data_IF_862200635359
#
_entry.id   IF_862200635359
#
_cell.length_a   1.000
_cell.length_b   1.000
_cell.length_c   1.000
_cell.angle_alpha   90.00
_cell.angle_beta   90.00
_cell.angle_gamma   90.00
#
_symmetry.space_group_name_H-M   'P 1'
#
loop_
_entity.id
_entity.type
_entity.pdbx_description
1 polymer ?
#
# COMPACT_ATOMS: atom_id res chain seq x y z
N UNK A 1 8.18 -14.19 19.94
CA UNK A 1 9.20 -12.73 19.24
C UNK A 1 7.81 -12.22 18.44
N UNK A 2 7.82 -10.52 18.70
CA UNK A 2 6.34 -9.80 17.88
C UNK A 2 6.63 -10.00 16.51
N UNK A 3 5.73 -11.09 15.51
CA UNK A 3 5.54 -10.02 14.22
C UNK A 3 5.92 -8.85 13.81
N UNK A 4 6.69 -8.38 12.86
CA UNK A 4 7.06 -6.96 12.79
C UNK A 4 7.55 -7.11 11.22
N UNK A 5 7.71 -7.62 10.74
CA UNK A 5 8.12 -7.82 9.36
C UNK A 5 6.86 -7.72 8.27
N UNK A 6 6.32 -7.25 7.53
CA UNK A 6 5.80 -7.18 6.50
C UNK A 6 6.13 -8.02 5.43
N UNK A 7 5.96 -9.47 5.06
CA UNK A 7 6.22 -10.12 4.41
C UNK A 7 5.29 -10.05 2.58
N UNK A 8 5.45 -9.25 1.73
CA UNK A 8 4.49 -9.03 0.44
C UNK A 8 5.60 -9.47 -0.68
N UNK A 9 4.70 -10.37 -1.60
CA UNK A 9 4.81 -10.76 -3.12
C UNK A 9 3.99 -10.10 -3.83
N UNK A 10 4.33 -8.64 -5.25
CA UNK A 10 3.53 -7.84 -5.67
C UNK A 10 3.63 -8.36 -7.13
N UNK A 11 2.36 -8.67 -8.12
CA UNK A 11 2.41 -8.19 -9.20
C UNK A 11 1.55 -7.62 -10.12
N UNK A 12 1.65 -7.22 -11.47
CA UNK A 12 0.78 -6.52 -12.59
C UNK A 12 -0.17 -7.62 -13.01
N UNK A 13 -1.48 -7.34 -12.77
CA UNK A 13 -2.61 -7.88 -13.43
C UNK A 13 -3.72 -6.69 -14.31
N UNK A 14 -4.40 -7.35 -15.04
CA UNK A 14 -5.24 -6.67 -15.67
C UNK A 14 -6.92 -6.30 -15.19
N UNK A 15 -7.20 -4.98 -15.18
CA UNK A 15 -8.33 -4.94 -14.76
C UNK A 15 -9.64 -6.21 -14.97
N UNK A 16 -9.52 -6.54 -16.48
CA UNK A 16 -10.75 -7.91 -16.78
C UNK A 16 -10.19 -9.07 -16.23
N UNK A 17 -8.92 -9.36 -15.64
CA UNK A 17 -8.50 -10.75 -15.18
C UNK A 17 -9.08 -10.39 -13.55
N UNK A 18 -9.26 -9.74 -13.00
CA UNK A 18 -10.54 -9.47 -11.67
C UNK A 18 -11.33 -10.72 -11.46
N UNK A 19 -12.10 -10.89 -12.06
CA UNK A 19 -13.63 -11.68 -11.98
C UNK A 19 -12.74 -13.30 -11.95
N UNK A 20 -11.75 -13.61 -12.52
CA UNK A 20 -11.46 -14.62 -12.91
C UNK A 20 -10.30 -14.68 -11.75
N UNK A 21 -9.64 -13.86 -10.64
CA UNK A 21 -8.74 -13.94 -9.80
C UNK A 21 -9.56 -14.52 -8.61
N UNK A 22 -10.57 -13.40 -8.38
CA UNK A 22 -11.84 -13.61 -7.47
C UNK A 22 -11.98 -15.06 -6.83
N UNK A 23 -12.69 -15.65 -8.36
CA UNK A 23 -13.18 -16.91 -8.46
C UNK A 23 -12.09 -18.06 -8.20
N UNK A 24 -11.18 -17.61 -8.41
CA UNK A 24 -9.52 -18.76 -8.08
C UNK A 24 -9.60 -18.93 -6.67
N UNK A 25 -8.82 -17.41 -5.70
CA UNK A 25 -9.31 -16.80 -4.55
C UNK A 25 -10.16 -18.01 -3.64
N UNK A 26 -11.85 -17.92 -4.01
CA UNK A 26 -12.42 -18.42 -3.35
C UNK A 26 -11.97 -20.02 -3.64
N UNK A 27 -12.12 -20.28 -4.90
CA UNK A 27 -11.78 -21.95 -4.68
C UNK A 27 -10.41 -22.53 -4.05
N UNK A 28 -9.75 -21.89 -3.77
CA UNK A 28 -9.01 -21.92 -2.85
C UNK A 28 -9.02 -21.50 -1.67
N UNK A 29 -10.16 -21.23 -0.99
CA UNK A 29 -10.83 -20.83 0.09
C UNK A 29 -10.22 -19.69 0.67
N UNK A 30 -9.81 -18.87 0.21
CA UNK A 30 -9.98 -17.60 1.05
C UNK A 30 -11.14 -16.70 0.95
N UNK A 31 -11.62 -15.70 1.65
CA UNK A 31 -13.05 -15.79 1.97
C UNK A 31 -12.59 -13.45 1.60
N UNK A 32 -13.83 -13.50 0.97
CA UNK A 32 -13.80 -11.53 0.65
C UNK A 32 -13.99 -11.20 2.20
N UNK A 33 -12.90 -10.02 2.76
CA UNK A 33 -13.19 -9.47 4.07
C UNK A 33 -13.63 -8.18 3.64
N UNK A 34 -13.95 -7.58 2.43
CA UNK A 34 -14.56 -6.67 1.90
C UNK A 34 -13.94 -5.83 0.72
N UNK A 35 -14.58 -4.10 0.56
CA UNK A 35 -14.26 -3.67 -0.47
C UNK A 35 -13.79 -1.91 0.37
N UNK A 36 -12.75 -1.58 -0.22
CA UNK A 36 -12.21 -0.20 0.76
C UNK A 36 -12.19 0.25 -0.69
N UNK A 37 -11.86 1.74 -0.29
CA UNK A 37 -11.26 2.63 -1.06
C UNK A 37 -10.33 3.73 -0.34
N UNK A 38 -8.87 3.39 -0.58
CA UNK A 38 -7.70 3.95 0.36
C UNK A 38 -7.32 5.52 -0.47
N UNK A 39 -7.24 6.30 0.34
CA UNK A 39 -6.25 7.91 -0.48
C UNK A 39 -5.22 7.59 0.73
N UNK A 40 -3.77 7.60 -0.26
CA UNK A 40 -3.09 8.05 0.77
C UNK A 40 -1.67 8.76 0.17
N UNK A 41 -1.18 9.95 0.88
CA UNK A 41 0.01 10.82 0.47
C UNK A 41 0.82 10.00 0.76
N UNK A 42 1.86 9.78 -0.22
CA UNK A 42 2.83 8.76 0.29
C UNK A 42 4.27 9.60 0.22
N UNK A 43 5.11 9.38 0.82
CA UNK A 43 6.12 10.49 0.88
C UNK A 43 7.06 9.41 0.83
N UNK A 44 8.03 9.37 0.45
CA UNK A 44 9.23 8.55 -0.21
C UNK A 44 10.75 9.55 -0.18
N UNK A 45 11.65 8.96 0.36
CA UNK A 45 13.39 9.09 0.27
C UNK A 45 13.98 8.78 1.36
N UNK A 46 15.28 8.87 1.65
CA UNK A 46 16.22 8.67 2.74
C UNK A 46 16.59 9.22 3.48
N UNK A 47 16.69 8.88 4.77
CA UNK A 47 16.83 9.32 5.87
C UNK A 47 17.76 8.51 6.96
N UNK A 48 18.50 9.37 7.58
CA UNK A 48 19.69 9.10 8.57
C UNK A 48 19.33 8.69 9.46
N UNK A 49 20.05 7.63 9.88
CA UNK A 49 19.50 6.26 10.74
C UNK A 49 20.97 6.39 11.77
N UNK A 50 20.55 7.04 12.98
CA UNK A 50 21.72 6.82 13.97
C UNK A 50 21.46 5.89 15.18
N UNK A 51 22.31 5.01 14.69
CA UNK A 51 22.65 3.72 15.17
C UNK A 51 22.91 4.42 16.43
N UNK A 52 22.20 3.68 17.49
CA UNK A 52 22.33 4.34 19.24
C UNK A 52 23.38 3.83 19.57
N UNK A 53 23.55 2.22 19.26
CA UNK A 53 24.31 0.62 19.30
C UNK A 53 26.12 1.39 18.73
N UNK A 54 25.99 1.62 17.63
CA UNK A 54 27.72 1.74 17.11
C UNK A 54 27.91 3.16 17.85
N UNK A 55 29.01 2.53 18.66
CA UNK A 55 29.94 3.74 19.18
C UNK A 55 30.71 4.59 18.15
N UNK A 56 30.70 5.61 18.07
CA UNK A 56 30.83 7.03 17.53
C UNK A 56 31.95 6.68 16.13
N UNK A 57 31.75 6.13 15.29
CA UNK A 57 32.96 5.54 14.38
C UNK A 57 32.51 5.38 12.84
N UNK A 58 30.85 4.95 12.85
CA UNK A 58 30.35 5.24 11.32
C UNK A 58 29.59 6.29 11.65
N UNK A 59 29.64 6.90 10.68
CA UNK A 59 29.01 8.22 9.76
C UNK A 59 27.22 7.91 9.68
N UNK A 60 26.42 8.85 9.41
CA UNK A 60 25.18 8.13 9.71
C UNK A 60 25.09 6.99 8.45
N UNK A 61 24.25 6.25 8.63
CA UNK A 61 23.60 5.40 8.07
C UNK A 61 22.41 5.77 7.52
N UNK A 62 21.95 5.60 5.59
CA UNK A 62 20.92 5.99 5.46
C UNK A 62 20.02 5.13 5.35
N UNK A 63 19.17 5.34 5.56
CA UNK A 63 17.72 3.66 5.08
C UNK A 63 16.98 3.96 4.16
N UNK A 64 15.84 3.70 3.32
CA UNK A 64 14.77 4.33 2.48
C UNK A 64 13.92 3.92 3.47
N UNK A 65 12.66 5.52 3.09
CA UNK A 65 11.69 5.07 4.00
C UNK A 65 10.33 5.48 3.61
N UNK A 66 9.41 5.18 3.14
CA UNK A 66 7.91 5.40 2.80
C UNK A 66 7.24 5.68 3.75
N UNK A 67 6.78 7.01 4.17
CA UNK A 67 6.07 7.38 5.10
C UNK A 67 4.26 7.71 4.21
N UNK A 68 3.13 7.66 4.76
CA UNK A 68 2.32 7.28 4.54
C UNK A 68 0.99 7.87 5.35
N UNK A 69 0.59 8.70 4.89
CA UNK A 69 -1.36 9.16 5.76
C UNK A 69 -1.78 8.69 4.95
N UNK A 70 -2.45 7.73 5.29
CA UNK A 70 -3.59 6.90 4.31
C UNK A 70 -4.70 7.05 5.10
N UNK A 71 -6.09 7.50 4.58
CA UNK A 71 -7.28 7.11 4.74
C UNK A 71 -8.18 5.98 4.13
N UNK A 72 -8.66 5.20 4.94
CA UNK A 72 -8.98 4.00 4.46
C UNK A 72 -10.91 4.25 5.02
N UNK A 73 -11.39 4.03 4.27
CA UNK A 73 -13.12 4.09 5.04
C UNK A 73 -13.17 4.74 5.97
N UNK A 74 -12.95 6.23 5.81
CA UNK A 74 -12.81 7.49 7.05
C UNK A 74 -12.09 7.22 8.32
N UNK A 75 -11.35 5.97 8.21
CA UNK A 75 -10.05 5.95 8.95
C UNK A 75 -8.78 6.35 8.45
N UNK A 76 -7.95 7.06 9.37
CA UNK A 76 -7.03 7.70 9.22
C UNK A 76 -5.79 7.32 10.07
N UNK A 77 -4.85 6.49 9.01
CA UNK A 77 -3.77 5.95 9.73
C UNK A 77 -2.37 6.81 9.15
N UNK A 78 -1.25 7.00 9.87
CA UNK A 78 -0.06 7.78 9.63
C UNK A 78 0.70 6.49 9.58
N UNK A 79 1.30 5.98 8.67
CA UNK A 79 2.56 4.53 8.64
C UNK A 79 3.54 4.80 8.08
N UNK A 80 5.01 3.93 9.02
CA UNK A 80 6.16 4.47 8.48
C UNK A 80 6.52 3.16 7.69
N UNK A 81 7.22 2.93 6.32
CA UNK A 81 7.75 1.63 5.75
C UNK A 81 9.15 1.81 6.25
N UNK A 82 9.82 1.01 6.69
CA UNK A 82 11.13 1.09 6.78
C UNK A 82 12.08 0.25 5.61
N UNK A 83 13.01 0.32 4.78
CA UNK A 83 14.12 -0.30 3.74
C UNK A 83 13.42 -0.09 2.40
N UNK A 84 14.01 -0.45 1.45
CA UNK A 84 13.91 -0.41 -0.05
C UNK A 84 12.73 -0.76 -0.18
N UNK A 85 12.05 0.37 -1.17
CA UNK A 85 10.82 0.63 -1.18
C UNK A 85 10.22 -0.68 -2.24
N UNK A 86 10.79 -1.42 -2.32
CA UNK A 86 10.99 -2.73 -3.70
C UNK A 86 10.71 -4.09 -3.13
N UNK A 87 11.61 -3.85 -1.70
CA UNK A 87 11.82 -5.41 -1.23
C UNK A 87 10.58 -5.81 -0.60
N UNK A 88 10.59 -7.43 -0.40
CA UNK A 88 9.27 -7.92 -0.16
C UNK A 88 9.43 -7.85 1.70
N UNK A 89 10.22 -7.59 2.42
CA UNK A 89 10.38 -8.02 3.70
C UNK A 89 10.76 -6.40 4.48
N UNK A 90 10.01 -5.88 4.72
CA UNK A 90 10.15 -4.09 5.26
C UNK A 90 9.55 -3.95 6.48
N UNK A 91 9.83 -3.24 7.44
CA UNK A 91 9.64 -3.25 9.15
C UNK A 91 8.57 -1.96 8.81
N UNK A 92 7.20 -2.36 9.33
CA UNK A 92 5.85 -1.40 9.22
C UNK A 92 5.48 -0.82 10.66
N UNK A 93 5.28 0.19 10.83
CA UNK A 93 4.80 0.19 11.87
C UNK A 93 3.56 1.74 12.02
N UNK A 94 2.35 1.77 12.10
CA UNK A 94 1.04 2.48 11.94
C UNK A 94 0.75 3.05 13.24
N UNK A 95 0.24 3.96 12.93
CA UNK A 95 -0.82 4.65 14.08
C UNK A 95 -1.74 5.19 13.36
N UNK A 96 -2.85 4.96 14.17
CA UNK A 96 -4.19 5.77 13.99
C UNK A 96 -4.85 6.95 14.33
N UNK A 97 -4.79 7.83 13.58
CA UNK A 97 -4.86 9.13 13.73
C UNK A 97 -6.22 10.10 13.60
N UNK A 98 -6.43 11.03 13.94
CA UNK A 98 -7.75 11.69 13.31
C UNK A 98 -7.77 12.19 12.46
N UNK A 99 -8.38 12.90 11.46
CA UNK A 99 -8.07 13.83 9.94
C UNK A 99 -7.06 14.80 10.11
N UNK A 100 -7.53 15.83 11.25
CA UNK A 100 -7.12 16.83 11.12
C UNK A 100 -5.53 16.26 11.08
N UNK A 101 -5.26 15.54 11.84
CA UNK A 101 -3.56 15.22 12.40
C UNK A 101 -2.84 14.26 10.98
N UNK A 102 -3.97 13.61 10.15
CA UNK A 102 -3.98 13.18 9.09
C UNK A 102 -3.29 14.24 8.24
N UNK A 103 -4.25 15.58 8.13
CA UNK A 103 -3.65 16.57 6.93
C UNK A 103 -2.71 17.13 7.30
N UNK A 104 -1.67 17.30 8.68
CA UNK A 104 -0.95 17.56 9.52
C UNK A 104 0.33 17.08 9.12
N UNK A 105 0.22 15.71 9.40
CA UNK A 105 1.22 14.49 8.96
C UNK A 105 1.43 14.80 7.67
N UNK A 106 0.85 14.54 6.52
CA UNK A 106 0.45 15.08 5.31
C UNK A 106 1.34 15.91 4.99
N UNK A 107 1.05 16.81 5.15
CA UNK A 107 1.92 18.28 4.95
C UNK A 107 3.20 18.44 5.54
N UNK A 108 3.56 18.19 6.70
CA UNK A 108 5.37 17.96 7.39
C UNK A 108 5.96 16.84 6.50
N UNK A 109 5.25 15.78 6.08
CA UNK A 109 6.02 14.56 5.09
C UNK A 109 6.75 15.42 3.75
N UNK A 110 5.46 16.41 3.40
CA UNK A 110 5.24 17.47 1.99
C UNK A 110 6.82 18.06 2.17
N UNK A 111 6.84 19.28 3.42
CA UNK A 111 7.55 20.19 3.66
C UNK A 111 8.93 19.44 4.13
N UNK A 112 9.40 17.69 4.75
CA UNK A 112 10.97 17.34 4.65
C UNK A 112 11.32 17.11 3.61
N UNK A 113 11.50 17.62 2.10
CA UNK A 113 11.67 17.67 0.82
C UNK A 113 11.87 15.64 0.31
N UNK A 114 10.47 15.16 0.98
CA UNK A 114 10.69 14.16 0.14
C UNK A 114 10.01 14.06 -1.29
N UNK A 115 10.02 12.97 -1.91
CA UNK A 115 9.32 12.64 -3.31
C UNK A 115 7.68 12.19 -2.58
N UNK A 116 6.80 13.25 -2.86
CA UNK A 116 5.46 13.53 -2.11
C UNK A 116 4.55 13.15 -3.33
N UNK A 117 3.72 12.39 -3.12
CA UNK A 117 2.37 12.06 -4.29
C UNK A 117 1.32 12.14 -3.12
N UNK A 118 0.29 12.08 -3.65
CA UNK A 118 -1.38 11.44 -3.69
C UNK A 118 -1.48 10.66 -4.66
N UNK A 119 -2.41 9.48 -4.38
CA UNK A 119 -2.96 8.05 -4.91
C UNK A 119 -4.27 7.89 -4.66
N UNK A 120 -5.18 7.49 -5.00
CA UNK A 120 -6.56 6.86 -4.61
C UNK A 120 -6.42 5.25 -5.37
N UNK A 121 -6.79 4.67 -4.72
CA UNK A 121 -7.03 3.03 -5.31
C UNK A 121 -8.31 2.81 -4.78
N UNK A 122 -8.91 1.71 -5.25
CA UNK A 122 -10.04 0.87 -5.23
C UNK A 122 -9.07 -0.58 -4.76
N UNK A 123 -9.45 -1.43 -3.68
CA UNK A 123 -8.69 -2.55 -2.84
C UNK A 123 -9.63 -3.32 -2.92
N UNK A 124 -9.70 -4.75 -3.64
CA UNK A 124 -10.95 -5.93 -2.81
C UNK A 124 -9.78 -6.87 -2.19
N UNK A 125 -10.27 -6.98 -0.83
CA UNK A 125 -9.42 -7.80 0.06
C UNK A 125 -9.99 -9.01 0.70
N UNK A 126 -8.98 -10.17 0.13
CA UNK A 126 -8.95 -11.73 0.98
C UNK A 126 -8.34 -11.68 1.72
N UNK A 127 -8.99 -12.79 2.65
CA UNK A 127 -8.08 -13.50 3.75
C UNK A 127 -8.07 -15.06 3.59
N UNK A 128 -7.31 -15.55 3.83
CA UNK A 128 -7.19 -17.43 4.27
C UNK A 128 -6.11 -17.69 5.14
N UNK A 129 -6.98 -17.61 6.68
CA UNK A 129 -5.47 -17.70 7.72
C UNK A 129 -4.60 -16.80 8.05
N UNK A 130 -3.55 -16.77 7.95
CA UNK A 130 -2.25 -15.55 8.05
C UNK A 130 -2.14 -14.91 7.04
N UNK A 131 -2.80 -15.08 5.57
CA UNK A 131 -2.23 -14.53 4.14
C UNK A 131 -3.07 -13.78 4.03
N UNK A 132 -2.93 -12.46 3.29
CA UNK A 132 -4.05 -11.18 2.66
C UNK A 132 -3.87 -11.50 1.50
N UNK A 133 -4.48 -11.30 1.24
CA UNK A 133 -4.36 -10.65 -0.58
C UNK A 133 -5.43 -9.92 -0.97
N UNK A 134 -4.68 -8.98 -1.74
CA UNK A 134 -5.63 -7.00 -2.21
C UNK A 134 -5.32 -7.18 -3.48
N UNK A 135 -6.76 -7.13 -3.97
CA UNK A 135 -6.56 -7.08 -5.44
C UNK A 135 -6.92 -5.44 -6.15
N UNK A 136 -5.82 -4.69 -6.30
CA UNK A 136 -5.59 -3.44 -6.46
C UNK A 136 -6.17 -2.76 -7.67
N UNK A 137 -6.98 -1.54 -7.94
CA UNK A 137 -7.28 -1.39 -9.15
C UNK A 137 -7.28 0.24 -8.98
N UNK A 138 -6.46 1.37 -10.01
CA UNK A 138 -6.33 2.43 -10.14
C UNK A 138 -7.59 3.32 -10.89
N UNK A 139 -7.59 4.35 -10.78
CA UNK A 139 -9.25 4.90 -11.62
C UNK A 139 -8.56 4.44 -13.26
N UNK A 140 -7.18 4.82 -13.87
CA UNK A 140 -7.02 4.52 -15.16
C UNK A 140 -7.21 3.16 -15.53
N UNK A 141 -7.32 2.62 -14.70
CA UNK A 141 -7.92 1.02 -14.68
C UNK A 141 -6.27 0.01 -14.43
N UNK A 142 -5.30 0.68 -14.56
CA UNK A 142 -3.82 0.18 -13.98
C UNK A 142 -4.72 -1.01 -12.83
N UNK A 143 -3.55 -2.28 -12.62
CA UNK A 143 -4.30 -3.23 -11.32
C UNK A 143 -3.12 -3.89 -11.74
N UNK A 144 -3.07 -4.10 -9.87
CA UNK A 144 -1.88 -5.53 -9.42
C UNK A 144 -2.18 -6.01 -7.99
N UNK A 145 -1.89 -7.00 -7.93
CA UNK A 145 -2.07 -8.01 -6.72
C UNK A 145 -1.56 -7.91 -5.70
N UNK A 146 -1.67 -7.56 -4.24
CA UNK A 146 -0.04 -7.64 -3.36
C UNK A 146 -0.83 -9.34 -2.70
N UNK A 147 -0.08 -9.92 -2.16
CA UNK A 147 -0.53 -11.05 -1.36
C UNK A 147 1.15 -11.00 0.13
N UNK A 148 0.15 -10.65 1.18
CA UNK A 148 0.73 -10.31 2.47
C UNK A 148 0.57 -11.42 3.24
N UNK A 149 1.26 -11.07 4.16
CA UNK A 149 1.79 -12.11 5.60
C UNK A 149 2.77 -11.70 6.83
N UNK A 150 1.93 -11.40 7.51
CA UNK A 150 3.21 -10.99 9.38
C UNK A 150 4.00 -12.00 9.28
N UNK A 151 5.56 -11.90 9.12
CA UNK A 151 6.40 -12.64 9.73
C UNK A 151 7.57 -12.26 10.59
N UNK A 152 8.42 -12.67 11.07
CA UNK A 152 9.55 -12.77 11.71
C UNK A 152 11.26 -13.26 10.50
N UNK A 153 11.98 -13.22 11.13
CA UNK A 153 13.32 -13.06 10.82
C UNK A 153 13.80 -14.91 10.53
N UNK A 154 13.19 -15.18 11.29
CA UNK A 154 13.68 -17.46 11.47
C UNK A 154 12.46 -17.65 10.46
N UNK A 155 11.03 -17.19 10.04
CA UNK A 155 10.45 -17.68 9.55
C UNK A 155 10.10 -17.24 7.71
N UNK A 156 10.97 -16.16 7.80
CA UNK A 156 10.67 -15.01 6.69
C UNK A 156 11.19 -16.08 5.00
N UNK A 157 11.99 -16.76 5.00
CA UNK A 157 12.42 -17.45 3.77
C UNK A 157 11.26 -18.82 3.36
N UNK A 158 10.86 -19.40 4.45
CA UNK A 158 9.73 -20.31 4.43
C UNK A 158 8.18 -19.45 3.97
N UNK A 159 7.79 -18.50 4.66
CA UNK A 159 6.61 -17.83 4.45
C UNK A 159 6.63 -17.23 2.91
N UNK A 160 7.71 -16.69 2.13
CA UNK A 160 8.42 -16.17 0.84
C UNK A 160 8.23 -17.27 -0.08
N UNK A 161 8.42 -18.91 0.30
CA UNK A 161 8.13 -19.70 -0.37
C UNK A 161 6.78 -20.18 -0.64
N UNK A 162 5.81 -19.86 0.52
CA UNK A 162 4.79 -20.00 0.84
C UNK A 162 3.84 -19.28 -0.41
N UNK A 163 4.06 -17.45 -0.53
CA UNK A 163 3.42 -17.02 -0.97
C UNK A 163 3.82 -16.79 -2.24
N UNK A 164 4.76 -17.22 -2.70
CA UNK A 164 5.19 -17.25 -4.16
C UNK A 164 4.71 -18.70 -5.01
N UNK A 165 4.36 -19.79 -4.30
CA UNK A 165 3.60 -20.75 -4.38
C UNK A 165 2.51 -20.89 -4.56
N UNK A 166 1.39 -20.03 -3.95
CA UNK A 166 0.25 -19.01 -3.92
C UNK A 166 0.01 -18.59 -5.00
N UNK A 167 1.04 -17.50 -5.36
CA UNK A 167 0.91 -17.00 -6.81
C UNK A 167 0.67 -17.45 -7.96
N UNK A 168 1.60 -18.13 -8.07
CA UNK A 168 1.58 -19.10 -8.98
C UNK A 168 0.39 -20.14 -9.10
N UNK A 169 -0.28 -20.25 -8.08
CA UNK A 169 -1.65 -20.82 -8.24
C UNK A 169 -2.97 -20.32 -8.97
N UNK A 170 -2.73 -19.10 -8.50
CA UNK A 170 -3.15 -18.11 -8.90
C UNK A 170 -3.02 -17.17 -10.47
N UNK A 171 -1.87 -18.25 -11.31
CA UNK A 171 -1.49 -18.08 -12.39
C UNK A 171 -1.20 -16.04 -12.44
N UNK A 172 -0.28 -16.04 -11.34
CA UNK A 172 -0.05 -14.49 -11.49
C UNK A 172 1.87 -14.73 -11.94
N UNK A 173 1.97 -13.66 -12.68
CA UNK A 173 3.18 -13.40 -13.14
C UNK A 173 3.94 -11.97 -11.94
N UNK A 174 4.56 -12.52 -11.40
CA UNK A 174 5.17 -11.62 -9.80
C UNK A 174 6.34 -10.25 -10.31
N UNK A 175 6.72 -9.37 -9.88
CA UNK A 175 7.73 -9.01 -10.28
C UNK A 175 8.70 -9.47 -9.64
N UNK A 176 9.74 -10.11 -10.63
CA UNK A 176 10.86 -10.66 -10.17
C UNK A 176 12.25 -9.44 -10.48
N UNK A 177 11.96 -8.40 -10.98
CA UNK A 177 13.15 -7.28 -10.68
C UNK A 177 12.07 -5.79 -9.84
N UNK A 178 13.43 -4.97 -9.36
CA UNK A 178 13.04 -3.55 -9.28
C UNK A 178 12.83 -2.75 -9.99
N UNK A 179 13.09 -2.94 -10.97
CA UNK A 179 12.80 -2.70 -12.31
C UNK A 179 11.44 -2.68 -13.21
N UNK A 180 11.09 -3.47 -12.85
CA UNK A 180 9.63 -4.05 -12.98
C UNK A 180 8.51 -3.62 -11.98
N UNK A 181 8.97 -3.15 -10.48
CA UNK A 181 8.00 -2.99 -9.90
C UNK A 181 8.12 -0.79 -9.97
N UNK A 182 9.12 -0.84 -9.76
CA UNK A 182 9.23 0.88 -10.32
C UNK A 182 8.63 1.39 -11.75
N UNK A 183 8.45 0.28 -12.68
CA UNK A 183 8.54 0.90 -13.99
C UNK A 183 6.42 0.94 -14.09
N UNK A 184 5.97 -0.23 -13.26
CA UNK A 184 4.99 0.10 -12.89
C UNK A 184 4.57 1.46 -11.55
N UNK A 185 5.28 1.37 -10.92
CA UNK A 185 4.93 2.70 -10.09
C UNK A 185 5.03 3.74 -10.72
N UNK A 186 5.54 4.09 -12.20
CA UNK A 186 5.47 5.23 -12.80
C UNK A 186 4.59 5.34 -13.19
N UNK A 187 4.15 4.23 -14.30
CA UNK A 187 2.61 4.23 -14.97
C UNK A 187 1.59 4.54 -14.30
N UNK A 188 1.29 3.90 -12.93
CA UNK A 188 0.45 4.98 -11.49
C UNK A 188 1.19 6.58 -11.41
N UNK A 189 2.15 7.25 -11.36
CA UNK A 189 2.14 8.31 -11.29
C UNK A 189 2.08 9.24 -12.40
N UNK A 190 2.26 8.71 -13.47
CA UNK A 190 2.32 9.35 -14.49
C UNK A 190 0.44 9.55 -15.13
N UNK A 191 -0.21 8.39 -14.56
CA UNK A 191 -1.78 8.53 -15.01
C UNK A 191 -2.75 8.91 -13.91
N UNK A 192 -2.26 8.71 -12.56
CA UNK A 192 -3.29 8.76 -11.57
C UNK A 192 -2.66 9.55 -10.78
N UNK A 193 -1.59 9.47 -9.84
CA UNK A 193 -1.37 9.70 -8.71
C UNK A 193 -0.90 11.85 -9.45
N UNK A 194 -0.45 12.35 -8.15
CA UNK A 194 -0.24 13.80 -8.44
C UNK A 194 0.60 14.16 -7.48
N UNK A 195 1.54 15.05 -7.58
CA UNK A 195 2.25 15.57 -6.85
C UNK A 195 1.74 16.75 -5.79
N UNK A 196 2.06 16.30 -4.25
CA UNK A 196 1.54 16.60 -3.36
C UNK A 196 2.65 17.40 -2.75
N UNK A 197 2.94 18.43 -2.84
CA UNK A 197 3.83 19.38 -1.80
C UNK A 197 3.67 20.83 -0.62
N UNK A 198 2.53 20.01 0.15
CA UNK A 198 2.03 20.24 1.38
C UNK A 198 1.64 21.82 0.74
N UNK A 199 1.08 22.53 0.05
CA UNK A 199 0.64 23.78 0.22
C UNK A 199 -1.11 23.56 0.27
N UNK A 200 -1.37 24.68 0.51
CA UNK A 200 -3.06 25.22 0.90
C UNK A 200 -3.83 24.66 -0.36
N UNK A 201 -3.33 24.82 -1.71
CA UNK A 201 -3.94 24.33 -2.87
C UNK A 201 -3.60 22.79 -2.60
N UNK A 202 -2.70 22.08 -2.66
CA UNK A 202 -2.56 20.72 -2.37
C UNK A 202 -3.80 20.01 -1.27
N UNK A 203 -4.04 20.93 -0.16
CA UNK A 203 -4.53 20.02 1.04
C UNK A 203 -5.91 20.48 0.33
N UNK A 204 -6.64 21.46 0.14
CA UNK A 204 -7.48 21.69 -1.01
C UNK A 204 -8.40 20.21 -1.68
N UNK A 205 -7.67 20.39 -2.67
CA UNK A 205 -7.54 18.95 -3.21
C UNK A 205 -8.03 17.97 -2.95
N UNK A 206 -6.69 17.57 -2.09
CA UNK A 206 -6.42 16.26 -0.85
C UNK A 206 -8.43 16.12 -0.37
N UNK A 207 -8.63 16.98 0.02
CA UNK A 207 -10.06 17.09 1.23
C UNK A 207 -11.09 16.80 -0.05
N UNK A 208 -10.97 17.70 -1.27
CA UNK A 208 -12.26 17.02 -2.01
C UNK A 208 -11.84 15.78 -2.79
N UNK A 209 -10.99 15.48 -3.56
CA UNK A 209 -10.48 13.84 -3.43
C UNK A 209 -10.91 12.80 -2.45
N UNK A 210 -10.39 13.42 -0.87
CA UNK A 210 -11.35 12.42 0.08
C UNK A 210 -12.91 12.34 0.19
N UNK A 211 -13.34 13.47 0.08
CA UNK A 211 -14.77 13.81 0.80
C UNK A 211 -15.66 12.91 -0.95
N UNK A 212 -15.39 12.91 -2.02
CA UNK A 212 -15.90 12.07 -3.51
C UNK A 212 -15.40 10.99 -3.49
N UNK A 213 -14.68 10.27 -2.70
CA UNK A 213 -14.08 8.74 -2.56
C UNK A 213 -15.73 8.54 -1.20
N UNK A 214 -15.56 9.34 -0.28
CA UNK A 214 -16.38 9.12 0.48
C UNK A 214 -17.85 8.88 -0.03
N UNK A 215 -18.05 9.37 -1.07
CA UNK A 215 -19.90 10.19 -1.80
C UNK A 215 -19.85 9.01 -2.18
N UNK A 216 -19.16 8.31 -3.20
CA UNK A 216 -19.42 7.57 -4.41
C UNK A 216 -19.55 5.83 -3.77
N UNK A 217 -18.92 5.77 -2.14
CA UNK A 217 -19.80 4.58 -1.76
C UNK A 217 -21.25 4.52 -0.90
N UNK A 218 -22.38 5.89 -1.00
CA UNK A 218 -23.13 5.89 -1.17
C UNK A 218 -24.40 5.30 -2.13
N UNK A 219 -23.78 5.72 -3.37
CA UNK A 219 -24.55 6.07 -4.49
C UNK A 219 -24.16 4.09 -4.76
N UNK A 220 -23.27 3.25 -4.86
CA UNK A 220 -23.36 2.18 -4.68
C UNK A 220 -23.90 0.97 -3.61
N UNK A 221 -24.23 1.42 -2.56
CA UNK A 221 -24.98 0.82 -1.80
C UNK A 221 -26.81 0.82 -1.91
N UNK A 222 -27.24 1.84 -3.18
CA UNK A 222 -28.60 1.55 -3.12
C UNK A 222 -28.78 0.90 -4.37
N UNK A 223 -28.17 0.27 -5.21
CA UNK A 223 -28.16 -0.79 -6.27
C UNK A 223 -28.04 -1.87 -5.85
N UNK A 224 -27.77 -2.07 -4.57
CA UNK A 224 -27.66 -3.16 -4.28
C UNK A 224 -28.38 -3.71 -3.70
N UNK A 225 -30.12 -2.70 -3.14
CA UNK A 225 -31.00 -3.57 -2.73
C UNK A 225 -32.12 -3.44 -3.56
N UNK A 226 -32.37 -3.41 -4.97
CA UNK A 226 -32.95 -3.95 -5.64
C UNK A 226 -32.66 -4.92 -6.46
N UNK A 227 -32.63 -5.60 -6.28
CA UNK A 227 -32.14 -7.00 -7.33
C UNK A 227 -32.36 -8.63 -6.70
#
# INVERSE_FOLDING_TARGET
MKKSIELEVRGEIKKTEIPGLEARLKALGFRSIGETRRTSVMSFGDVSMFDRDKKRHGGPSFTQVDNRCRITNSECEVVTKIGLTHASNRLEIGQQVDFKSFLTFAQMFASMGFFTKVGSKLTKNFQRKSISVALVQSPSGLAYIEIEKMTDRTQEKKDLKELTTLARQLEIKLWGTRKQFLDFCKKLTDRDDWQFRGTAKNLIRLKKEIRQAGSDRNSHSVIASEV
#
